data_IF_171701743944
#
_entry.id   IF_171701743944
#
_cell.length_a   1.000
_cell.length_b   1.000
_cell.length_c   1.000
_cell.angle_alpha   90.00
_cell.angle_beta   90.00
_cell.angle_gamma   90.00
#
_symmetry.space_group_name_H-M   'P 1'
#
loop_
_entity.id
_entity.type
_entity.pdbx_description
1 polymer ?
#
# COMPACT_ATOMS: atom_id res chain seq x y z
N UNK A 1 -4.88 -12.38 -26.98
CA UNK A 1 -4.73 -11.86 -25.78
C UNK A 1 -4.04 -12.21 -24.45
N UNK A 2 -2.86 -11.35 -24.53
CA UNK A 2 -1.98 -11.94 -23.42
C UNK A 2 -2.93 -12.21 -22.01
N UNK A 3 -3.00 -13.48 -21.40
CA UNK A 3 -2.40 -13.63 -20.10
C UNK A 3 -2.06 -13.76 -19.19
N UNK A 4 -1.32 -12.48 -19.16
CA UNK A 4 -0.31 -12.29 -18.03
C UNK A 4 -0.76 -12.33 -17.14
N UNK A 5 -1.79 -11.94 -16.76
CA UNK A 5 -2.27 -11.69 -15.15
C UNK A 5 -2.46 -13.11 -14.49
N UNK A 6 -3.08 -14.08 -14.99
CA UNK A 6 -3.21 -15.35 -14.59
C UNK A 6 -1.98 -16.22 -14.22
N UNK A 7 -0.83 -15.94 -15.04
CA UNK A 7 0.25 -16.86 -15.21
C UNK A 7 1.16 -16.70 -14.10
N UNK A 8 1.54 -15.32 -13.27
CA UNK A 8 1.93 -14.70 -12.27
C UNK A 8 1.62 -14.47 -11.20
N UNK A 9 1.04 -15.33 -10.37
CA UNK A 9 0.65 -15.12 -8.57
C UNK A 9 1.17 -13.71 -8.22
N UNK A 10 2.74 -13.04 -8.21
CA UNK A 10 3.20 -11.93 -7.88
C UNK A 10 2.57 -10.91 -8.11
N UNK A 11 1.98 -11.03 -9.15
CA UNK A 11 1.61 -9.54 -9.77
C UNK A 11 0.31 -9.43 -9.05
N UNK A 12 -0.29 -10.50 -8.98
CA UNK A 12 -1.97 -10.52 -8.06
C UNK A 12 -1.58 -9.84 -6.24
N UNK A 13 -0.37 -10.57 -5.98
CA UNK A 13 0.02 -10.90 -5.05
C UNK A 13 0.66 -8.68 -4.41
N UNK A 14 1.28 -8.26 -5.34
CA UNK A 14 1.73 -6.97 -5.28
C UNK A 14 0.74 -6.09 -5.59
N UNK A 15 -0.54 -6.69 -6.41
CA UNK A 15 -1.40 -5.82 -6.77
C UNK A 15 -2.82 -5.48 -4.96
N UNK A 16 -2.50 -6.65 -4.71
CA UNK A 16 -3.36 -6.29 -3.20
C UNK A 16 -2.88 -5.80 -2.34
N UNK A 17 -1.68 -6.18 -1.95
CA UNK A 17 -0.28 -5.37 -0.69
C UNK A 17 -0.27 -3.65 -1.08
N UNK A 18 -0.30 -4.04 -2.38
CA UNK A 18 0.03 -2.13 -2.45
C UNK A 18 -1.64 -1.62 -2.26
N UNK A 19 -2.93 -2.00 -2.95
CA UNK A 19 -4.26 -1.86 -1.90
C UNK A 19 -4.12 -1.34 -0.86
N UNK A 20 -3.74 -2.45 0.09
CA UNK A 20 -3.79 -2.42 1.65
C UNK A 20 -2.60 -1.36 1.86
N UNK A 21 -2.14 -1.20 1.43
CA UNK A 21 -0.95 0.03 1.57
C UNK A 21 -1.56 1.34 1.61
N UNK A 22 -2.46 1.36 0.68
CA UNK A 22 -2.69 2.45 -0.10
C UNK A 22 -4.38 3.22 0.95
N UNK A 23 -4.80 1.94 1.30
CA UNK A 23 -5.76 2.60 2.61
C UNK A 23 -5.35 2.44 3.84
N UNK A 24 -4.45 1.85 3.86
CA UNK A 24 -4.24 2.18 5.61
C UNK A 24 -3.37 3.69 5.79
N UNK A 25 -2.42 3.81 4.46
CA UNK A 25 -1.72 5.31 4.55
C UNK A 25 -2.70 6.42 4.22
N UNK A 26 -4.24 6.48 2.92
CA UNK A 26 -5.03 7.44 2.97
C UNK A 26 -6.06 7.36 4.05
N UNK A 27 -6.35 6.23 5.17
CA UNK A 27 -7.47 6.41 6.30
C UNK A 27 -6.38 7.26 7.46
N UNK A 28 -4.94 7.12 7.63
CA UNK A 28 -3.97 7.92 8.25
C UNK A 28 -4.16 9.37 7.81
N UNK A 29 -4.24 10.01 6.58
CA UNK A 29 -4.05 10.69 5.99
C UNK A 29 -5.22 11.83 6.65
N UNK A 30 -6.48 10.95 5.53
CA UNK A 30 -7.71 11.74 6.30
C UNK A 30 -8.09 12.16 7.88
N UNK A 31 -7.42 11.51 8.67
CA UNK A 31 -7.87 11.42 10.16
C UNK A 31 -7.02 12.53 10.94
N UNK A 32 -5.67 12.99 10.00
CA UNK A 32 -4.87 13.73 10.33
C UNK A 32 -5.41 14.78 11.00
N UNK A 33 -6.07 16.15 10.62
CA UNK A 33 -7.36 17.11 10.04
C UNK A 33 -7.87 17.35 11.91
N UNK A 34 -8.82 16.15 11.89
CA UNK A 34 -9.70 16.03 12.98
C UNK A 34 -8.90 15.24 14.62
N UNK A 35 -7.81 15.00 14.37
CA UNK A 35 -7.41 14.20 15.18
C UNK A 35 -5.99 14.79 15.75
N UNK A 36 -5.26 15.88 15.20
CA UNK A 36 -4.24 16.48 15.46
C UNK A 36 -4.90 17.32 17.12
N UNK A 37 -6.28 17.64 16.90
CA UNK A 37 -6.92 18.01 17.88
C UNK A 37 -6.89 17.17 18.92
N UNK A 38 -6.88 16.34 18.75
CA UNK A 38 -7.28 15.30 20.08
C UNK A 38 -5.88 14.47 20.15
N UNK A 39 -4.13 14.82 19.77
CA UNK A 39 -3.44 14.58 20.17
C UNK A 39 -2.64 13.25 20.40
N UNK A 40 -3.47 12.47 19.78
CA UNK A 40 -3.56 10.79 19.45
C UNK A 40 -1.47 10.25 18.83
N UNK A 41 -1.01 9.58 19.61
CA UNK A 41 0.43 9.44 19.17
C UNK A 41 0.24 8.35 18.12
N UNK A 42 -0.50 7.42 18.35
CA UNK A 42 -0.79 5.86 17.42
C UNK A 42 -0.61 5.98 16.37
N UNK A 43 -1.18 7.61 15.47
CA UNK A 43 -1.06 7.73 14.58
C UNK A 43 0.45 7.44 12.87
N UNK A 44 1.56 7.77 14.08
CA UNK A 44 3.11 8.34 13.74
C UNK A 44 3.08 6.56 12.52
N UNK A 45 2.40 5.33 14.22
CA UNK A 45 3.12 3.72 13.65
C UNK A 45 2.53 3.68 12.05
N UNK A 46 0.58 4.06 12.59
CA UNK A 46 0.17 3.98 10.85
C UNK A 46 0.92 4.29 9.73
N UNK A 47 0.78 5.64 9.93
CA UNK A 47 0.89 6.36 8.49
C UNK A 47 3.05 5.65 8.33
N UNK A 48 3.73 5.23 9.05
CA UNK A 48 5.11 4.31 8.82
C UNK A 48 4.70 3.04 7.98
N UNK A 49 3.40 2.59 8.84
CA UNK A 49 3.44 0.98 8.80
C UNK A 49 2.60 0.80 7.08
N UNK A 50 1.73 1.53 6.96
CA UNK A 50 1.03 1.78 5.86
C UNK A 50 1.85 2.17 4.78
N UNK A 51 3.05 3.08 4.51
CA UNK A 51 4.22 3.54 3.64
C UNK A 51 5.14 2.26 3.65
N UNK A 52 5.36 1.80 4.72
CA UNK A 52 6.28 0.35 4.11
C UNK A 52 5.54 -0.71 3.63
N UNK A 53 4.30 -0.99 3.77
CA UNK A 53 3.50 -2.43 3.27
C UNK A 53 3.29 -1.96 1.51
N UNK A 54 2.70 -0.29 1.29
CA UNK A 54 2.71 0.33 0.08
C UNK A 54 4.12 -0.22 -0.38
N UNK A 55 4.91 0.29 -0.16
CA UNK A 55 6.66 0.52 -0.69
C UNK A 55 6.84 -1.85 -1.22
N UNK A 56 6.75 -1.95 -0.12
CA UNK A 56 6.51 -3.35 -0.71
C UNK A 56 6.09 -4.10 -1.59
N UNK A 57 4.26 -3.75 -1.54
CA UNK A 57 3.71 -3.90 -2.61
C UNK A 57 4.23 -3.43 -3.79
N UNK A 58 4.68 -1.93 -3.76
CA UNK A 58 5.07 -1.82 -4.96
C UNK A 58 6.42 -2.17 -5.73
N UNK A 59 7.53 -2.97 -5.07
CA UNK A 59 8.45 -3.53 -5.16
C UNK A 59 8.74 -4.82 -6.01
N UNK A 60 7.35 -5.31 -4.98
CA UNK A 60 6.61 -6.70 -6.08
C UNK A 60 6.38 -6.48 -7.47
N UNK A 61 5.77 -5.64 -7.22
CA UNK A 61 5.00 -4.78 -9.09
C UNK A 61 6.03 -4.54 -9.98
N UNK A 62 7.41 -4.22 -9.27
CA UNK A 62 8.64 -3.53 -10.05
C UNK A 62 9.06 -5.00 -10.36
N UNK A 63 9.35 -6.27 -9.53
CA UNK A 63 10.23 -7.08 -9.76
C UNK A 63 9.48 -8.46 -10.91
N UNK A 64 7.92 -8.17 -10.51
CA UNK A 64 6.86 -9.04 -11.43
C UNK A 64 6.69 -8.31 -13.13
N UNK A 65 7.89 -7.65 -13.74
CA UNK A 65 7.89 -6.76 -14.55
C UNK A 65 6.66 -6.36 -15.37
N UNK A 66 5.69 -5.72 -14.62
CA UNK A 66 4.72 -5.46 -15.16
C UNK A 66 4.47 -4.33 -16.03
N UNK A 67 5.76 -3.38 -15.76
CA UNK A 67 5.68 -2.01 -15.92
C UNK A 67 7.14 -1.87 -17.38
N UNK A 68 7.44 -3.66 -17.44
CA UNK A 68 7.82 -3.30 -19.10
C UNK A 68 7.02 -3.63 -19.94
#
# INVERSE_FOLDING_TARGET
MNNGYTTNPLVIAGVILFIIGLFIFIFGKKFILLRAYFGDRSMFSQILWGTVIMLVGFGLLFISNVFS
#
